data_IF_641786855105
#
_entry.id   IF_641786855105
#
_cell.length_a   1.000
_cell.length_b   1.000
_cell.length_c   1.000
_cell.angle_alpha   90.00
_cell.angle_beta   90.00
_cell.angle_gamma   90.00
#
_symmetry.space_group_name_H-M   'P 1'
#
loop_
_entity.id
_entity.type
_entity.pdbx_description
1 polymer ?
#
# COMPACT_ATOMS: atom_id res chain seq x y z
N UNK A 1 -9.06 32.52 18.05
CA UNK A 1 -8.83 31.68 16.81
C UNK A 1 -7.21 31.12 17.59
N UNK A 2 -6.94 29.76 18.04
CA UNK A 2 -6.48 29.14 18.63
C UNK A 2 -5.39 28.52 18.59
N UNK A 3 -4.08 29.74 18.53
CA UNK A 3 -2.90 29.47 18.51
C UNK A 3 -2.08 28.11 19.12
N UNK A 4 -3.06 27.55 20.34
CA UNK A 4 -2.23 26.48 20.96
C UNK A 4 -2.43 25.72 20.25
N UNK A 5 -3.54 24.88 19.48
CA UNK A 5 -3.69 24.01 18.91
C UNK A 5 -2.51 23.45 17.40
N UNK A 6 -2.51 24.81 16.96
CA UNK A 6 -1.07 24.55 15.91
C UNK A 6 0.33 24.67 16.53
N UNK A 7 0.68 24.72 17.27
CA UNK A 7 1.96 24.86 18.22
C UNK A 7 1.88 22.81 18.51
N UNK A 8 0.87 22.51 18.55
CA UNK A 8 0.69 20.95 19.40
C UNK A 8 0.97 20.34 18.37
N UNK A 9 0.43 20.46 17.13
CA UNK A 9 0.24 19.81 16.12
C UNK A 9 1.71 19.87 15.43
N UNK A 10 2.11 21.14 15.80
CA UNK A 10 3.77 21.23 14.88
C UNK A 10 4.65 20.63 15.89
N UNK A 11 4.77 20.28 17.11
CA UNK A 11 4.95 19.91 17.93
C UNK A 11 5.47 18.52 17.98
N UNK A 12 4.08 17.78 17.73
CA UNK A 12 3.94 16.08 17.30
C UNK A 12 4.35 15.97 15.94
N UNK A 13 4.41 16.31 14.52
CA UNK A 13 5.05 16.70 13.88
C UNK A 13 6.33 16.79 13.43
N UNK A 14 7.22 17.47 14.70
CA UNK A 14 8.53 17.72 14.49
C UNK A 14 9.29 16.51 15.47
N UNK A 15 8.48 15.97 16.20
CA UNK A 15 8.97 14.68 16.63
C UNK A 15 8.94 12.80 16.31
N UNK A 16 7.91 13.13 14.84
CA UNK A 16 8.05 12.13 14.62
C UNK A 16 8.64 11.77 12.67
N UNK A 17 9.56 13.55 12.91
CA UNK A 17 10.47 13.59 11.69
C UNK A 17 12.14 12.83 12.17
N UNK A 18 12.66 11.85 11.14
CA UNK A 18 13.65 11.30 11.29
C UNK A 18 14.62 12.25 10.90
N UNK A 19 15.37 12.93 11.96
CA UNK A 19 16.16 13.83 11.72
C UNK A 19 17.97 13.47 11.27
N UNK A 20 18.25 11.97 11.63
CA UNK A 20 19.03 11.31 11.96
C UNK A 20 19.35 10.13 11.07
N UNK A 21 20.78 9.61 10.38
CA UNK A 21 20.49 7.81 10.76
C UNK A 21 21.76 7.38 10.40
N UNK A 22 22.03 6.26 10.65
CA UNK A 22 23.48 6.25 10.66
C UNK A 22 23.76 5.16 9.58
N UNK A 23 24.77 5.12 8.56
CA UNK A 23 24.51 4.45 7.53
C UNK A 23 25.74 3.39 7.50
N UNK A 24 25.84 2.76 6.61
CA UNK A 24 26.32 1.77 6.13
C UNK A 24 28.10 1.39 6.96
N UNK A 25 28.40 2.37 6.76
CA UNK A 25 30.03 2.93 7.51
C UNK A 25 30.18 3.20 8.82
N UNK A 26 28.68 3.04 9.51
CA UNK A 26 28.76 3.37 11.15
C UNK A 26 28.75 4.89 11.23
N UNK A 27 28.50 5.97 10.04
CA UNK A 27 28.98 7.35 10.43
C UNK A 27 27.14 8.24 10.37
N UNK A 28 27.19 8.58 11.24
CA UNK A 28 25.68 9.46 11.66
C UNK A 28 25.58 10.53 10.03
N UNK A 29 24.79 10.44 9.46
CA UNK A 29 24.12 11.71 8.71
C UNK A 29 22.84 12.53 9.01
N UNK A 30 23.09 14.05 8.90
CA UNK A 30 21.90 14.87 9.12
C UNK A 30 21.37 15.20 8.09
N UNK A 31 21.89 14.71 6.69
CA UNK A 31 21.22 14.62 5.00
C UNK A 31 20.49 14.42 5.21
N UNK A 32 19.03 15.51 4.36
CA UNK A 32 17.65 14.69 4.16
C UNK A 32 17.96 13.92 3.34
N UNK A 33 18.83 14.60 2.12
CA UNK A 33 18.84 13.71 0.73
C UNK A 33 19.23 12.91 0.81
N UNK A 34 20.57 12.81 1.68
CA UNK A 34 21.21 11.01 2.22
C UNK A 34 20.70 10.13 3.09
N UNK A 35 19.31 10.39 3.79
CA UNK A 35 18.76 9.96 4.71
C UNK A 35 17.90 9.37 3.48
N UNK A 36 17.32 10.21 2.82
CA UNK A 36 15.99 9.82 2.17
C UNK A 36 16.92 8.72 0.99
N UNK A 37 18.01 8.54 0.29
CA UNK A 37 18.86 7.79 0.01
C UNK A 37 19.03 6.45 0.71
N UNK A 38 19.30 6.52 1.73
CA UNK A 38 19.98 5.56 3.07
C UNK A 38 18.66 4.72 2.76
N UNK A 39 17.27 4.94 3.31
CA UNK A 39 15.86 4.57 3.37
C UNK A 39 15.61 3.81 2.24
N UNK A 40 15.29 4.65 1.04
CA UNK A 40 14.99 3.94 -0.54
C UNK A 40 15.87 2.30 -0.76
N UNK A 41 17.15 2.65 -0.56
CA UNK A 41 18.37 1.67 -1.25
C UNK A 41 17.93 0.02 -0.01
N UNK A 42 17.74 0.33 1.29
CA UNK A 42 17.45 -0.61 1.70
C UNK A 42 16.29 -1.21 1.66
N UNK A 43 15.01 -0.65 1.51
CA UNK A 43 13.71 -0.88 1.24
C UNK A 43 13.76 -1.40 -0.35
N UNK A 44 14.53 -1.08 -1.33
CA UNK A 44 14.71 -1.08 -2.37
C UNK A 44 15.52 -2.29 -2.36
N UNK A 45 16.40 -2.77 -1.98
CA UNK A 45 17.23 -4.46 -1.94
C UNK A 45 16.10 -5.24 -1.35
N UNK A 46 15.12 -4.97 -0.32
CA UNK A 46 14.20 -5.62 0.29
C UNK A 46 13.23 -6.11 -0.62
N UNK A 47 12.55 -5.11 -1.55
CA UNK A 47 11.86 -5.32 -2.34
C UNK A 47 11.70 -6.04 -3.68
N UNK A 48 13.27 -5.71 -4.11
CA UNK A 48 13.54 -6.71 -5.26
C UNK A 48 14.09 -7.88 -4.85
N UNK A 49 14.28 -8.86 -4.00
CA UNK A 49 14.56 -9.79 -3.62
C UNK A 49 13.44 -11.01 -4.53
N UNK A 50 14.01 -11.33 -5.40
CA UNK A 50 12.59 -12.41 -6.04
C UNK A 50 13.54 -12.90 -5.33
N UNK A 51 12.33 -14.45 -5.39
CA UNK A 51 12.57 -15.75 -5.02
C UNK A 51 13.17 -16.94 -5.83
N UNK A 52 14.56 -16.88 -6.13
CA UNK A 52 14.94 -17.70 -7.26
C UNK A 52 14.88 -19.25 -6.78
N UNK A 53 14.45 -19.43 -5.76
CA UNK A 53 14.79 -21.18 -5.23
C UNK A 53 13.41 -21.48 -4.85
N UNK A 54 12.32 -21.70 -6.16
CA UNK A 54 11.31 -22.70 -5.84
C UNK A 54 11.08 -23.92 -4.41
N UNK A 55 12.32 -24.59 -4.60
CA UNK A 55 12.70 -25.87 -3.83
C UNK A 55 12.69 -25.13 -2.31
N UNK A 56 12.92 -24.19 -1.72
CA UNK A 56 13.20 -23.50 -0.76
C UNK A 56 11.51 -22.59 -0.06
N UNK A 57 10.90 -22.44 -1.81
CA UNK A 57 9.77 -21.90 -1.02
C UNK A 57 8.59 -23.37 -0.91
N UNK A 58 8.53 -24.41 -2.20
CA UNK A 58 7.95 -25.32 -1.74
C UNK A 58 8.16 -26.01 -0.13
N UNK A 59 9.06 -26.24 0.24
CA UNK A 59 9.54 -26.58 1.56
C UNK A 59 9.14 -25.63 2.35
N UNK A 60 9.07 -24.30 2.34
CA UNK A 60 8.40 -23.43 3.45
C UNK A 60 6.74 -23.71 3.61
N UNK A 61 6.35 -23.90 2.21
CA UNK A 61 4.89 -23.99 2.25
C UNK A 61 4.54 -25.32 2.74
N UNK A 62 5.23 -26.22 2.30
CA UNK A 62 4.76 -27.83 3.27
C UNK A 62 5.01 -27.97 4.53
N UNK A 63 6.20 -26.83 5.29
CA UNK A 63 5.95 -27.01 6.82
C UNK A 63 4.98 -26.04 7.16
N UNK A 64 5.10 -25.23 7.05
CA UNK A 64 3.39 -24.84 7.65
C UNK A 64 2.47 -24.54 7.39
N UNK A 65 2.22 -25.44 6.46
CA UNK A 65 0.61 -26.23 6.39
C UNK A 65 -0.61 -24.44 6.03
N UNK A 66 -0.16 -23.75 5.27
CA UNK A 66 -1.06 -22.57 5.27
C UNK A 66 -2.70 -23.33 4.54
N UNK A 67 -3.62 -22.23 5.13
CA UNK A 67 -4.91 -22.86 4.77
C UNK A 67 -5.34 -22.51 3.10
N UNK A 68 -5.96 -23.65 2.50
CA UNK A 68 -5.79 -23.64 1.24
C UNK A 68 -7.59 -23.19 0.50
N UNK A 69 -6.91 -22.31 -0.31
CA UNK A 69 -8.65 -22.01 -0.71
C UNK A 69 -9.05 -23.54 -1.13
N UNK A 70 -10.66 -23.82 -0.98
CA UNK A 70 -11.52 -24.41 -1.60
C UNK A 70 -11.64 -24.41 -2.74
N UNK A 71 -12.47 -25.34 -3.68
CA UNK A 71 -12.42 -25.27 -5.12
C UNK A 71 -13.73 -24.28 -5.85
N UNK A 72 -14.86 -23.65 -4.62
CA UNK A 72 -15.61 -22.76 -4.53
C UNK A 72 -14.72 -21.67 -4.47
N UNK A 73 -14.77 -21.20 -3.77
CA UNK A 73 -13.83 -20.13 -3.29
C UNK A 73 -12.18 -19.51 -4.18
N UNK A 74 -12.00 -20.79 -5.25
CA UNK A 74 -10.67 -20.80 -5.80
C UNK A 74 -11.52 -19.89 -7.23
N UNK A 75 -12.74 -20.64 -7.60
CA UNK A 75 -13.77 -20.24 -8.60
C UNK A 75 -13.94 -19.11 -8.51
N UNK A 76 -14.90 -18.31 -7.67
CA UNK A 76 -15.11 -17.23 -6.97
C UNK A 76 -13.97 -16.25 -7.36
N UNK A 77 -12.76 -16.35 -6.51
CA UNK A 77 -11.60 -15.83 -7.00
C UNK A 77 -11.17 -15.67 -8.60
N UNK A 78 -11.16 -16.17 -8.45
CA UNK A 78 -11.02 -16.45 -10.72
C UNK A 78 -11.65 -15.59 -11.87
N UNK A 79 -13.51 -15.85 -10.75
CA UNK A 79 -14.31 -15.12 -11.25
C UNK A 79 -14.21 -13.53 -12.13
N UNK A 80 -15.32 -12.70 -13.15
CA UNK A 80 -14.40 -11.85 -13.35
C UNK A 80 -15.18 -10.74 -12.34
N UNK A 81 -14.58 -9.66 -12.21
CA UNK A 81 -15.11 -8.34 -10.74
C UNK A 81 -16.33 -8.03 -11.94
N UNK A 82 -17.26 -8.03 -10.88
CA UNK A 82 -18.72 -7.45 -10.59
C UNK A 82 -18.86 -5.51 -10.02
N UNK A 83 -19.68 -5.26 -10.53
CA UNK A 83 -20.15 -4.16 -9.92
C UNK A 83 -20.63 -3.93 -8.46
N UNK A 84 -21.34 -5.11 -8.29
CA UNK A 84 -22.26 -5.66 -7.44
C UNK A 84 -20.83 -5.69 -6.13
N UNK A 85 -19.57 -6.27 -6.41
CA UNK A 85 -18.53 -6.57 -5.85
C UNK A 85 -17.95 -5.43 -5.46
N UNK A 86 -17.68 -4.32 -6.53
CA UNK A 86 -17.13 -2.86 -6.27
C UNK A 86 -17.33 -2.34 -5.34
N UNK A 87 -19.27 -2.21 -5.92
CA UNK A 87 -20.20 -1.56 -4.90
C UNK A 87 -19.88 -2.01 -3.43
N UNK A 88 -19.87 -3.53 -3.01
CA UNK A 88 -20.32 -3.97 -1.43
C UNK A 88 -18.74 -3.81 -0.71
N UNK A 89 -17.55 -3.58 -1.75
CA UNK A 89 -16.30 -3.31 -0.95
C UNK A 89 -16.08 -1.32 -0.95
N UNK A 90 -17.16 -0.57 -1.31
CA UNK A 90 -16.77 0.39 -1.53
C UNK A 90 -17.52 1.04 0.33
N UNK A 91 -19.04 0.09 0.11
CA UNK A 91 -19.55 0.45 1.24
C UNK A 91 -18.82 -0.29 2.82
N UNK A 92 -17.81 -0.89 2.51
CA UNK A 92 -17.15 -1.06 3.61
C UNK A 92 -16.07 -0.94 4.05
N UNK A 93 -15.62 0.36 3.05
CA UNK A 93 -14.32 1.26 3.24
C UNK A 93 -14.38 1.70 4.62
N UNK A 94 -12.74 1.72 5.41
CA UNK A 94 -12.70 2.51 6.56
C UNK A 94 -12.98 3.62 6.71
N UNK A 95 -13.62 4.64 7.76
CA UNK A 95 -13.53 5.78 7.94
C UNK A 95 -12.36 6.60 8.29
N UNK A 96 -12.31 7.53 8.26
CA UNK A 96 -11.08 8.25 8.75
C UNK A 96 -9.62 7.97 9.06
N UNK A 97 -9.32 7.21 7.91
CA UNK A 97 -8.51 6.99 7.11
C UNK A 97 -7.44 7.50 6.41
N UNK A 98 -6.37 7.95 6.24
CA UNK A 98 -5.51 8.94 5.33
C UNK A 98 -5.80 8.53 3.84
N UNK A 99 -5.65 9.69 3.14
CA UNK A 99 -6.04 9.29 1.36
C UNK A 99 -4.10 8.71 1.39
N UNK A 100 -4.43 8.16 0.30
CA UNK A 100 -3.65 7.59 -0.86
C UNK A 100 -2.43 8.93 -1.49
N UNK A 101 -1.82 8.67 -2.30
CA UNK A 101 -1.40 9.71 -3.15
C UNK A 101 -1.96 10.58 -4.14
N UNK A 102 -3.81 10.14 -4.33
CA UNK A 102 -4.29 10.84 -5.18
C UNK A 102 -4.85 11.54 -4.18
N UNK A 103 -5.03 11.98 -2.97
CA UNK A 103 -5.80 12.63 -2.21
C UNK A 103 -7.02 12.51 -1.59
N UNK A 104 -7.55 11.10 -2.25
CA UNK A 104 -9.12 10.61 -2.11
C UNK A 104 -9.30 9.40 -0.64
N UNK A 105 -9.81 9.83 -0.02
CA UNK A 105 -10.58 8.95 1.69
C UNK A 105 -11.63 7.88 1.32
N UNK A 106 -11.63 7.58 1.60
CA UNK A 106 -12.81 6.47 1.65
C UNK A 106 -13.98 6.97 2.05
N UNK A 107 -14.63 8.24 2.46
CA UNK A 107 -15.84 9.27 2.48
C UNK A 107 -15.76 9.22 1.28
N UNK A 108 -14.67 9.91 0.37
CA UNK A 108 -14.67 10.34 -1.23
C UNK A 108 -15.03 8.86 -1.60
N UNK A 109 -15.06 7.99 -1.48
CA UNK A 109 -15.72 6.88 -2.45
C UNK A 109 -16.87 6.53 -2.40
N UNK A 110 -17.11 6.23 -0.80
CA UNK A 110 -18.60 6.63 -0.42
C UNK A 110 -19.47 7.32 -1.02
N UNK A 111 -18.90 8.50 -0.55
CA UNK A 111 -19.77 9.76 -1.18
C UNK A 111 -20.37 9.19 -2.63
N UNK A 112 -19.55 9.36 -3.42
CA UNK A 112 -19.44 9.09 -5.10
C UNK A 112 -19.58 8.05 -5.85
N UNK A 113 -20.13 6.61 -4.86
CA UNK A 113 -20.14 4.96 -5.11
C UNK A 113 -20.76 5.08 -6.65
N UNK A 114 -21.88 5.46 -6.70
CA UNK A 114 -22.86 5.39 -8.19
C UNK A 114 -22.00 5.74 -8.93
N UNK A 115 -21.61 7.04 -9.19
CA UNK A 115 -20.65 7.62 -10.39
C UNK A 115 -18.77 7.16 -10.46
N UNK A 116 -18.47 6.22 -9.70
CA UNK A 116 -17.56 5.60 -9.60
C UNK A 116 -17.17 4.42 -10.00
N UNK A 117 -18.66 3.50 -9.48
CA UNK A 117 -18.63 2.15 -10.08
C UNK A 117 -18.79 1.80 -11.26
N UNK A 118 -19.08 2.57 -12.40
CA UNK A 118 -19.02 2.29 -13.58
C UNK A 118 -17.25 2.26 -13.90
N UNK A 119 -16.86 3.50 -13.29
CA UNK A 119 -15.38 3.71 -13.69
C UNK A 119 -14.57 2.91 -13.37
N UNK A 120 -14.52 2.05 -12.20
CA UNK A 120 -13.64 1.29 -11.37
C UNK A 120 -13.90 -0.11 -12.28
N UNK A 121 -14.94 -0.77 -12.56
CA UNK A 121 -15.40 -1.73 -13.43
C UNK A 121 -14.65 -1.63 -14.63
N UNK A 122 -14.80 -0.71 -15.22
CA UNK A 122 -14.20 -0.55 -16.57
C UNK A 122 -12.62 -0.84 -16.46
N UNK A 123 -11.89 -0.35 -15.04
CA UNK A 123 -11.39 -0.31 -15.36
C UNK A 123 -10.34 -1.52 -14.73
N UNK A 124 -11.04 -2.48 -14.22
CA UNK A 124 -10.87 -3.45 -13.53
C UNK A 124 -11.08 -4.76 -14.96
N UNK A 125 -11.81 -4.41 -15.99
CA UNK A 125 -11.98 -5.39 -16.85
C UNK A 125 -10.66 -4.98 -18.13
N UNK A 126 -10.13 -3.57 -17.95
CA UNK A 126 -9.46 -3.84 -18.62
C UNK A 126 -8.00 -4.09 -18.18
N UNK A 127 -8.04 -4.13 -16.67
CA UNK A 127 -6.52 -4.86 -16.22
C UNK A 127 -6.16 -6.36 -16.29
N UNK A 128 -7.88 -6.97 -16.12
CA UNK A 128 -8.16 -8.76 -16.49
C UNK A 128 -7.72 -8.92 -17.82
N UNK A 129 -8.07 -7.95 -18.92
CA UNK A 129 -7.86 -8.15 -20.27
C UNK A 129 -6.10 -8.14 -20.57
N UNK A 130 -5.89 -7.02 -20.13
CA UNK A 130 -4.41 -6.72 -20.91
C UNK A 130 -3.44 -7.47 -19.57
N UNK A 131 -4.01 -8.30 -18.85
CA UNK A 131 -2.99 -8.99 -17.47
C UNK A 131 -2.08 -8.08 -16.74
N UNK A 132 -2.25 -7.01 -17.04
CA UNK A 132 -1.30 -5.77 -16.58
C UNK A 132 -1.91 -4.80 -15.78
N UNK A 133 -1.27 -4.52 -14.11
CA UNK A 133 -1.84 -3.28 -13.79
C UNK A 133 -1.03 -2.01 -13.81
N UNK A 134 -1.95 -0.55 -14.36
CA UNK A 134 -1.17 0.45 -14.73
C UNK A 134 -0.29 0.69 -13.59
N UNK A 135 1.27 1.55 -14.17
CA UNK A 135 2.45 1.70 -13.63
C UNK A 135 1.97 2.36 -12.08
N UNK A 136 0.68 3.32 -11.98
CA UNK A 136 0.79 3.53 -10.33
C UNK A 136 0.37 2.44 -9.27
N UNK A 137 -0.12 1.47 -9.55
CA UNK A 137 -0.36 0.23 -8.64
C UNK A 137 1.11 -0.63 -8.28
N UNK A 138 2.32 -0.20 -8.93
CA UNK A 138 3.34 -0.36 -8.41
C UNK A 138 4.37 0.55 -7.57
N UNK A 139 4.00 1.62 -7.31
CA UNK A 139 4.23 2.83 -7.08
C UNK A 139 3.94 3.29 -5.28
N UNK A 140 4.54 2.89 -4.20
CA UNK A 140 4.08 2.84 -2.98
C UNK A 140 4.97 3.96 -2.60
N UNK A 141 4.57 4.66 -1.36
CA UNK A 141 5.38 5.81 -0.30
C UNK A 141 5.61 5.12 0.79
N UNK A 142 6.63 4.82 1.50
CA UNK A 142 7.28 4.75 2.69
C UNK A 142 7.53 5.76 3.47
N UNK A 143 6.67 5.71 4.60
CA UNK A 143 6.59 6.82 5.96
C UNK A 143 7.32 6.18 7.05
N UNK A 144 8.60 6.55 7.66
CA UNK A 144 8.87 6.28 9.09
C UNK A 144 8.84 6.98 9.56
N UNK A 145 7.84 5.81 10.91
CA UNK A 145 7.57 6.41 12.30
C UNK A 145 8.79 6.41 13.50
N UNK A 146 8.98 7.36 14.20
CA UNK A 146 9.83 7.49 15.32
C UNK A 146 9.36 6.85 16.68
#
# INVERSE_FOLDING_TARGET
MDKPLSRLIKKKRERIQINTIRNERGEITTDTTEIQRIVRNYYEKWYTKKFENLGEMDTFLEKYNLPKLNEEEAENLNGPITANEIEAVIKKLPTHKSSGPDGFTGEFYKAFKEELTPILHRLFEKIQNDERFPNSFYEASIILIA
#
